data_IF_356916386942
#
_entry.id   IF_356916386942
#
_cell.length_a   1.000
_cell.length_b   1.000
_cell.length_c   1.000
_cell.angle_alpha   90.00
_cell.angle_beta   90.00
_cell.angle_gamma   90.00
#
_symmetry.space_group_name_H-M   'P 1'
#
loop_
_entity.id
_entity.type
_entity.pdbx_description
1 polymer ?
#
# COMPACT_ATOMS: atom_id res chain seq x y z
N UNK A 1 -7.31 30.47 -6.64
CA UNK A 1 -8.68 30.60 -6.31
C UNK A 1 -9.10 30.65 -5.06
N UNK A 2 -9.39 31.56 -4.97
CA UNK A 2 -10.14 31.72 -3.22
C UNK A 2 -11.28 30.74 -2.73
N UNK A 3 -12.08 29.82 -3.79
CA UNK A 3 -12.89 28.77 -3.43
C UNK A 3 -12.28 27.43 -3.58
N UNK A 4 -11.18 26.82 -3.89
CA UNK A 4 -10.93 25.99 -4.01
C UNK A 4 -10.64 25.45 -1.93
N UNK A 5 -11.20 24.20 -2.05
CA UNK A 5 -11.15 23.68 -0.55
C UNK A 5 -10.15 22.57 -0.89
N UNK A 6 -8.83 22.86 0.23
CA UNK A 6 -7.38 22.24 0.19
C UNK A 6 -7.91 20.91 1.11
N UNK A 7 -8.02 19.91 0.69
CA UNK A 7 -7.60 18.55 1.84
C UNK A 7 -6.28 17.83 1.30
N UNK A 8 -5.97 17.07 2.68
CA UNK A 8 -4.64 16.68 2.71
C UNK A 8 -4.96 15.00 3.50
N UNK A 9 -4.27 14.07 3.09
CA UNK A 9 -3.86 12.75 3.73
C UNK A 9 -3.05 12.18 3.21
N UNK A 10 -2.49 10.65 3.99
CA UNK A 10 -1.79 10.15 3.80
C UNK A 10 -0.56 10.00 5.57
N UNK A 11 0.59 9.17 5.14
CA UNK A 11 1.14 8.60 6.62
C UNK A 11 1.63 10.36 7.24
N UNK A 12 2.22 10.96 6.00
CA UNK A 12 3.20 12.02 6.63
C UNK A 12 2.53 12.72 7.68
N UNK A 13 1.05 13.17 7.35
CA UNK A 13 0.21 14.52 8.09
C UNK A 13 -0.73 13.88 9.15
N UNK A 14 -0.85 12.36 8.74
CA UNK A 14 -1.55 11.91 10.05
C UNK A 14 -0.98 11.74 11.36
N UNK A 15 -0.07 12.11 11.59
CA UNK A 15 0.85 12.30 13.01
C UNK A 15 1.10 13.68 13.06
N UNK A 16 1.06 14.62 12.47
CA UNK A 16 1.38 15.92 12.46
C UNK A 16 0.38 17.16 12.58
N UNK A 17 -1.00 16.90 13.00
CA UNK A 17 -1.93 17.37 12.58
C UNK A 17 -1.68 18.83 13.18
N UNK A 18 -1.39 19.40 14.02
CA UNK A 18 -1.03 20.38 14.57
C UNK A 18 -0.42 21.10 13.84
N UNK A 19 0.63 20.80 13.43
CA UNK A 19 1.80 21.08 12.71
C UNK A 19 1.54 21.78 11.68
N UNK A 20 0.89 20.78 10.75
CA UNK A 20 0.05 21.21 9.45
C UNK A 20 -0.72 21.73 9.20
N UNK A 21 -2.11 22.07 10.32
CA UNK A 21 -3.58 22.43 10.25
C UNK A 21 -3.04 24.24 10.90
N UNK A 22 -1.67 24.47 11.46
CA UNK A 22 -1.19 25.64 12.18
C UNK A 22 -0.31 26.17 10.98
N UNK A 23 0.65 25.84 10.51
CA UNK A 23 1.51 26.36 9.52
C UNK A 23 1.25 26.06 8.08
N UNK A 24 0.02 25.52 8.15
CA UNK A 24 -0.44 25.69 6.39
C UNK A 24 -1.88 25.71 6.14
N UNK A 25 -2.28 26.68 5.49
CA UNK A 25 -3.69 26.64 4.51
C UNK A 25 -4.14 25.91 4.03
N UNK A 26 -4.63 25.04 5.05
CA UNK A 26 -5.51 23.27 4.98
C UNK A 26 -6.66 23.71 4.85
N UNK A 27 -7.80 23.68 4.49
CA UNK A 27 -9.54 22.82 5.23
C UNK A 27 -9.77 21.99 5.96
N UNK A 28 -9.07 20.80 5.40
CA UNK A 28 -9.33 19.50 5.91
C UNK A 28 -8.24 18.73 5.80
N UNK A 29 -8.16 17.70 7.01
CA UNK A 29 -6.53 16.74 7.18
C UNK A 29 -7.51 15.46 7.30
N UNK A 30 -7.09 14.43 6.72
CA UNK A 30 -7.40 13.23 6.72
C UNK A 30 -6.78 12.40 7.49
N UNK A 31 -6.68 11.77 8.72
CA UNK A 31 -5.52 11.23 9.61
C UNK A 31 -5.96 9.52 9.43
N UNK A 32 -5.12 8.88 8.59
CA UNK A 32 -5.31 7.00 8.45
C UNK A 32 -5.77 6.67 6.83
N UNK A 33 -6.51 5.37 6.96
CA UNK A 33 -7.16 5.47 5.61
C UNK A 33 -8.38 6.22 5.23
N UNK A 34 -8.10 7.28 4.05
CA UNK A 34 -9.11 7.79 3.48
C UNK A 34 -9.91 8.07 2.54
N UNK A 35 -9.93 6.44 2.28
CA UNK A 35 -11.09 6.05 1.01
C UNK A 35 -12.35 6.53 1.01
N UNK A 36 -13.09 5.93 2.05
CA UNK A 36 -14.04 5.75 3.04
C UNK A 36 -14.31 7.42 3.39
N UNK A 37 -13.73 7.75 3.89
CA UNK A 37 -13.33 9.23 4.71
C UNK A 37 -13.80 10.64 3.48
N UNK A 38 -12.57 10.08 3.18
CA UNK A 38 -13.03 10.98 1.85
C UNK A 38 -14.06 11.79 0.97
N UNK A 39 -14.61 10.30 0.79
CA UNK A 39 -15.67 10.30 -0.12
C UNK A 39 -16.88 10.48 1.01
N UNK A 40 -16.98 10.46 2.41
CA UNK A 40 -18.45 10.73 2.84
C UNK A 40 -17.85 12.68 3.61
N UNK A 41 -17.03 12.98 3.05
CA UNK A 41 -16.39 14.24 3.40
C UNK A 41 -16.95 14.88 2.06
N UNK A 42 -16.64 15.01 0.38
CA UNK A 42 -17.19 15.07 -0.39
C UNK A 42 -18.52 15.84 -0.31
N UNK A 43 -19.18 14.56 -0.03
CA UNK A 43 -20.60 14.19 0.12
C UNK A 43 -21.16 14.95 1.13
N UNK A 44 -20.51 15.09 2.06
CA UNK A 44 -20.92 16.65 2.75
C UNK A 44 -21.01 17.67 2.38
N UNK A 45 -19.28 18.22 1.99
CA UNK A 45 -19.62 19.20 1.41
C UNK A 45 -20.60 19.48 0.28
N UNK A 46 -20.77 18.87 -0.43
CA UNK A 46 -21.96 18.91 -1.61
C UNK A 46 -23.15 19.16 -1.26
N UNK A 47 -23.51 18.50 -0.31
CA UNK A 47 -24.79 18.55 0.50
C UNK A 47 -25.14 19.55 1.47
N UNK A 48 -24.28 20.46 1.93
CA UNK A 48 -24.12 21.44 2.65
C UNK A 48 -24.34 21.20 4.22
N UNK A 49 -23.73 19.90 4.51
CA UNK A 49 -24.10 18.61 5.68
C UNK A 49 -23.09 18.90 7.06
N UNK A 50 -22.93 18.94 8.11
CA UNK A 50 -22.28 18.97 9.29
C UNK A 50 -21.03 17.73 9.08
N UNK A 51 -19.88 18.21 8.37
CA UNK A 51 -18.92 17.22 8.54
C UNK A 51 -18.60 16.54 10.09
N UNK A 52 -19.39 15.36 10.44
CA UNK A 52 -18.98 14.64 11.78
C UNK A 52 -18.48 13.20 11.64
N UNK A 53 -16.96 13.29 10.92
CA UNK A 53 -16.41 11.69 10.11
C UNK A 53 -15.00 11.89 11.09
N UNK A 54 -14.94 10.69 11.68
CA UNK A 54 -14.23 10.46 11.92
C UNK A 54 -12.88 10.22 11.33
N UNK A 55 -11.73 10.76 12.20
CA UNK A 55 -10.02 10.68 11.95
C UNK A 55 -10.17 12.58 10.67
N UNK A 56 -11.09 13.24 10.83
CA UNK A 56 -10.49 14.62 9.99
C UNK A 56 -11.22 15.43 10.93
N UNK A 57 -10.29 16.10 10.66
CA UNK A 57 -9.71 18.02 11.36
C UNK A 57 -9.84 18.57 10.37
N UNK A 58 -9.77 19.79 10.89
CA UNK A 58 -10.18 20.75 10.23
C UNK A 58 -9.38 22.41 11.43
N UNK A 59 -9.00 23.81 11.12
CA UNK A 59 -8.56 24.46 11.91
C UNK A 59 -9.31 24.39 13.38
N UNK A 60 -10.32 24.87 13.11
CA UNK A 60 -11.61 25.43 14.26
C UNK A 60 -11.94 23.95 14.91
N UNK A 61 -12.21 22.73 14.77
CA UNK A 61 -11.95 21.47 14.76
C UNK A 61 -11.09 20.25 15.10
N UNK A 62 -10.36 19.77 15.79
CA UNK A 62 -9.27 18.77 15.46
C UNK A 62 -9.95 17.33 16.13
N UNK A 63 -9.76 16.07 15.49
CA UNK A 63 -9.70 14.93 15.77
C UNK A 63 -8.74 13.82 15.70
N UNK A 64 -7.98 13.52 16.98
CA UNK A 64 -6.61 13.16 16.76
C UNK A 64 -7.19 11.62 16.64
N UNK A 65 -8.50 11.01 16.77
CA UNK A 65 -8.30 9.36 16.30
C UNK A 65 -8.03 9.50 14.25
N UNK A 66 -7.52 8.30 14.23
CA UNK A 66 -7.65 8.00 13.22
C UNK A 66 -8.56 7.55 12.54
N UNK A 67 -9.28 7.66 11.03
CA UNK A 67 -9.92 7.18 10.01
C UNK A 67 -10.11 5.56 10.92
N UNK A 68 -11.58 4.81 10.77
CA UNK A 68 -11.13 3.23 10.96
C UNK A 68 -10.61 2.73 9.94
N UNK A 69 -9.97 1.39 9.98
CA UNK A 69 -9.39 0.79 8.68
C UNK A 69 -10.79 0.34 7.98
N UNK A 70 -10.61 0.76 6.69
CA UNK A 70 -11.41 0.21 5.35
C UNK A 70 -11.94 -1.30 5.36
N UNK A 71 -12.50 -1.73 5.45
CA UNK A 71 -12.81 -2.85 4.60
C UNK A 71 -12.61 -3.56 3.60
N UNK A 72 -11.56 -4.47 3.05
CA UNK A 72 -10.96 -4.43 2.40
C UNK A 72 -11.95 -5.26 0.98
N UNK A 73 -13.12 -5.58 1.78
CA UNK A 73 -14.37 -6.38 0.35
C UNK A 73 -15.21 -4.78 0.07
N UNK A 74 -15.24 -4.10 0.67
CA UNK A 74 -15.38 -2.82 0.40
C UNK A 74 -14.89 -2.12 -0.69
N UNK A 75 -13.30 -2.42 -0.77
CA UNK A 75 -12.79 -1.46 -1.90
C UNK A 75 -12.68 -2.59 -3.04
N UNK A 76 -12.85 -3.93 -2.87
CA UNK A 76 -13.28 -4.74 -4.07
C UNK A 76 -14.20 -4.28 -4.91
N UNK A 77 -15.08 -4.09 -4.28
CA UNK A 77 -15.96 -3.47 -5.22
C UNK A 77 -15.94 -2.19 -6.12
N UNK A 78 -15.14 -1.51 -5.88
CA UNK A 78 -14.74 0.04 -6.21
C UNK A 78 -14.02 -0.37 -7.50
N UNK A 79 -14.51 0.67 -9.21
CA UNK A 79 -13.88 0.11 -9.76
C UNK A 79 -12.33 0.41 -9.72
N UNK A 80 -11.67 -0.36 -10.51
CA UNK A 80 -9.88 -0.18 -11.01
C UNK A 80 -9.27 1.51 -11.27
N UNK A 81 -8.85 2.16 -10.21
CA UNK A 81 -8.46 3.09 -11.04
C UNK A 81 -7.27 3.29 -11.83
N UNK A 82 -6.92 2.42 -12.50
CA UNK A 82 -6.38 1.87 -13.89
C UNK A 82 -6.74 2.19 -15.06
N UNK A 83 -7.99 1.96 -15.03
CA UNK A 83 -8.95 2.15 -15.73
C UNK A 83 -9.30 3.01 -16.40
N UNK A 84 -8.64 4.60 -16.12
CA UNK A 84 -9.09 5.92 -16.42
C UNK A 84 -8.82 5.95 -18.26
N UNK A 85 -9.73 6.60 -18.80
CA UNK A 85 -8.95 6.49 -20.04
C UNK A 85 -7.75 7.66 -20.51
N UNK A 86 -7.51 8.61 -19.87
CA UNK A 86 -6.95 9.37 -19.69
C UNK A 86 -5.48 8.64 -19.28
N UNK A 87 -5.18 7.92 -18.27
CA UNK A 87 -4.09 7.22 -18.06
C UNK A 87 -3.24 6.35 -18.94
N UNK A 88 -4.30 5.02 -19.48
CA UNK A 88 -4.19 3.81 -20.46
C UNK A 88 -3.47 5.04 -21.45
N UNK A 89 -3.22 5.53 -22.27
CA UNK A 89 -2.65 6.37 -23.32
C UNK A 89 -0.73 6.31 -22.57
N UNK A 90 -0.55 6.43 -21.40
CA UNK A 90 0.52 6.73 -21.02
C UNK A 90 1.31 5.61 -20.42
N UNK A 91 0.61 4.06 -20.24
CA UNK A 91 0.49 3.27 -19.31
C UNK A 91 1.85 2.67 -19.31
N UNK A 92 2.67 2.20 -20.71
CA UNK A 92 3.79 2.47 -20.69
C UNK A 92 5.04 2.75 -20.14
N UNK A 93 4.75 4.24 -19.98
CA UNK A 93 5.72 5.22 -19.11
C UNK A 93 5.51 5.49 -18.09
N UNK A 94 4.90 4.55 -17.17
CA UNK A 94 4.16 4.92 -15.79
C UNK A 94 4.89 2.95 -15.15
N UNK A 95 4.99 3.74 -13.60
CA UNK A 95 5.13 2.85 -12.50
C UNK A 95 3.73 2.49 -12.19
N UNK A 96 3.20 1.55 -12.07
CA UNK A 96 1.84 0.78 -11.38
C UNK A 96 1.89 0.88 -10.14
N UNK A 97 1.45 1.59 -9.03
CA UNK A 97 1.42 0.97 -7.93
C UNK A 97 0.34 -0.11 -7.54
N UNK A 98 0.60 -1.44 -7.06
CA UNK A 98 -0.28 -2.49 -6.60
C UNK A 98 -0.24 -2.83 -5.33
N UNK A 99 -1.72 -2.65 -4.67
CA UNK A 99 -1.53 -3.55 -3.41
C UNK A 99 -2.11 -4.56 -3.42
N UNK A 100 -1.55 -5.86 -2.44
CA UNK A 100 -2.10 -7.19 -2.66
C UNK A 100 -2.67 -7.19 -0.88
N UNK A 101 -2.01 -6.67 -0.02
CA UNK A 101 -2.01 -6.39 1.64
C UNK A 101 -2.13 -5.14 2.04
N UNK A 102 -2.44 -4.69 3.12
CA UNK A 102 -2.44 -3.33 4.39
C UNK A 102 -2.15 -3.87 5.22
N UNK A 103 -1.21 -3.25 6.07
CA UNK A 103 -0.30 -3.70 7.18
C UNK A 103 0.94 -4.25 7.12
N UNK A 104 1.55 -4.46 8.08
CA UNK A 104 2.61 -4.98 8.42
C UNK A 104 2.92 -5.68 9.81
N UNK A 105 3.15 -7.26 9.41
CA UNK A 105 3.49 -8.15 11.13
C UNK A 105 4.23 -7.55 11.69
N UNK A 106 5.27 -6.92 11.38
CA UNK A 106 6.36 -6.25 12.40
C UNK A 106 6.34 -4.79 13.08
N UNK A 107 6.88 -4.99 13.82
CA UNK A 107 6.99 -3.52 14.82
C UNK A 107 7.96 -3.07 14.97
N UNK A 108 9.07 -2.58 14.00
CA UNK A 108 10.36 -2.08 13.91
C UNK A 108 10.17 -0.27 14.22
N UNK A 109 11.01 -0.35 15.46
CA UNK A 109 10.59 1.20 15.48
C UNK A 109 10.79 2.48 14.50
N UNK A 110 11.71 2.19 13.99
CA UNK A 110 12.04 3.49 12.90
C UNK A 110 10.95 3.07 11.84
N UNK A 111 9.91 2.26 11.90
CA UNK A 111 8.89 2.47 10.46
C UNK A 111 8.00 2.64 10.82
N UNK A 112 7.34 3.48 10.37
CA UNK A 112 5.49 4.25 10.14
C UNK A 112 4.92 2.77 9.72
N UNK A 113 4.96 1.75 9.50
CA UNK A 113 4.02 0.95 9.20
C UNK A 113 4.04 -0.26 10.55
N UNK A 114 4.68 0.23 11.56
CA UNK A 114 4.48 -0.23 12.52
C UNK A 114 3.40 -0.40 13.54
N UNK A 115 3.06 1.24 13.18
CA UNK A 115 1.92 1.88 13.99
C UNK A 115 0.39 1.93 13.68
N UNK A 116 0.61 0.94 12.06
CA UNK A 116 -0.44 -0.05 11.95
C UNK A 116 -0.33 -1.33 12.20
N UNK A 117 -1.59 -1.69 13.03
CA UNK A 117 -1.69 -2.99 13.94
C UNK A 117 -2.56 -3.98 12.41
N UNK A 118 -1.64 -5.14 12.41
CA UNK A 118 -2.10 -6.22 11.89
C UNK A 118 -2.22 -6.34 10.50
N UNK A 119 -2.26 -7.41 9.66
CA UNK A 119 -2.25 -7.68 8.12
C UNK A 119 -3.65 -8.33 7.59
N UNK A 120 -3.71 -7.18 6.77
CA UNK A 120 -5.03 -7.52 5.99
C UNK A 120 -4.84 -7.68 4.67
N UNK A 121 -5.60 -9.03 3.84
CA UNK A 121 -5.33 -9.39 2.45
C UNK A 121 -6.56 -9.22 1.75
N UNK A 122 -6.10 -8.67 0.30
CA UNK A 122 -7.23 -8.32 -0.17
C UNK A 122 -7.65 -10.30 -1.11
N UNK A 123 -8.67 -10.53 -1.80
CA UNK A 123 -9.25 -11.75 -1.89
C UNK A 123 -8.22 -12.10 -3.50
N UNK A 124 -7.48 -13.15 -3.33
CA UNK A 124 -7.38 -14.05 -4.81
C UNK A 124 -7.74 -13.75 -5.80
N UNK A 125 -9.04 -13.85 -6.05
CA UNK A 125 -10.35 -13.65 -7.20
C UNK A 125 -9.78 -11.85 -7.66
N UNK A 126 -10.27 -11.14 -7.00
CA UNK A 126 -10.02 -9.61 -6.80
C UNK A 126 -8.70 -9.57 -7.65
N UNK A 127 -7.52 -9.98 -6.63
CA UNK A 127 -6.18 -9.97 -7.43
C UNK A 127 -5.57 -9.95 -8.68
N UNK A 128 -6.24 -11.40 -8.85
CA UNK A 128 -5.90 -12.01 -10.16
C UNK A 128 -6.97 -11.44 -11.43
N UNK A 129 -8.33 -10.70 -10.98
CA UNK A 129 -8.78 -9.88 -11.92
C UNK A 129 -8.30 -8.68 -12.13
N UNK A 130 -7.11 -7.87 -10.85
CA UNK A 130 -6.71 -6.88 -11.59
C UNK A 130 -5.53 -6.94 -11.68
N UNK A 131 -4.55 -8.00 -11.67
CA UNK A 131 -4.01 -8.13 -12.39
C UNK A 131 -3.94 -8.34 -13.76
N UNK A 132 -4.48 -8.95 -14.25
CA UNK A 132 -5.04 -9.33 -15.55
C UNK A 132 -4.99 -8.27 -16.30
N UNK A 133 -6.12 -6.98 -15.48
CA UNK A 133 -6.01 -5.78 -16.28
C UNK A 133 -4.80 -4.71 -16.14
N UNK A 134 -4.14 -5.17 -15.50
CA UNK A 134 -2.97 -4.21 -15.36
C UNK A 134 -1.81 -5.04 -16.69
N UNK A 135 -1.64 -6.43 -16.30
CA UNK A 135 -1.02 -6.87 -17.81
C UNK A 135 -1.15 -6.75 -19.22
N UNK A 136 -2.54 -6.54 -19.23
CA UNK A 136 -3.55 -6.01 -20.54
C UNK A 136 -3.13 -5.00 -20.86
N UNK A 137 -2.61 -4.12 -19.82
CA UNK A 137 -2.77 -2.29 -20.28
C UNK A 137 -1.44 -1.83 -20.70
N UNK A 138 -0.61 -2.64 -21.08
CA UNK A 138 0.94 -2.32 -21.48
C UNK A 138 1.93 -2.05 -20.72
N UNK A 139 1.40 -1.81 -19.22
CA UNK A 139 2.63 -1.33 -18.13
C UNK A 139 4.14 -1.86 -18.50
N UNK A 140 5.09 -1.36 -18.27
CA UNK A 140 5.95 -1.90 -18.19
C UNK A 140 6.54 -2.17 -16.36
N UNK A 141 6.58 -1.34 -15.57
CA UNK A 141 6.55 -1.84 -13.96
C UNK A 141 5.67 -1.65 -13.52
N UNK A 142 5.29 -2.92 -12.44
CA UNK A 142 4.64 -2.84 -11.55
C UNK A 142 5.04 -3.14 -10.42
N UNK A 143 5.14 -1.79 -9.06
CA UNK A 143 5.54 -2.26 -7.77
C UNK A 143 4.62 -2.35 -6.81
N UNK A 144 4.86 -3.63 -5.95
CA UNK A 144 3.82 -4.00 -5.04
C UNK A 144 4.05 -2.61 -3.64
N UNK A 145 2.57 -2.22 -3.22
CA UNK A 145 3.14 -1.73 -2.11
C UNK A 145 2.81 -2.81 -0.77
N UNK A 146 2.95 -3.42 -0.56
CA UNK A 146 2.84 -4.50 0.76
C UNK A 146 4.10 -4.30 1.23
N UNK A 147 3.87 -4.19 2.64
CA UNK A 147 5.63 -4.04 3.15
C UNK A 147 6.18 -5.07 3.73
N UNK A 148 5.99 -6.28 3.52
CA UNK A 148 6.37 -7.66 3.63
C UNK A 148 5.48 -8.67 2.59
N UNK A 149 5.52 -8.51 1.36
CA UNK A 149 4.94 -9.00 0.13
C UNK A 149 4.85 -11.34 0.82
N UNK A 150 6.05 -11.93 1.53
CA UNK A 150 5.91 -12.98 1.57
C UNK A 150 5.97 -13.14 3.04
N UNK A 151 5.21 -12.12 3.94
CA UNK A 151 4.50 -12.23 5.06
C UNK A 151 3.61 -13.26 5.37
N UNK A 152 3.29 -13.58 4.31
CA UNK A 152 2.33 -15.37 3.82
C UNK A 152 2.28 -15.87 2.94
N UNK A 153 3.22 -17.18 2.94
CA UNK A 153 3.68 -17.97 1.73
C UNK A 153 2.77 -18.55 1.17
N UNK A 154 1.63 -18.86 1.30
CA UNK A 154 0.55 -19.43 0.57
C UNK A 154 0.20 -18.50 -0.32
N UNK A 155 -0.38 -17.23 0.24
CA UNK A 155 -0.74 -15.69 -0.66
C UNK A 155 0.31 -15.27 -1.80
N UNK A 156 1.66 -15.32 -1.32
CA UNK A 156 2.82 -14.91 -1.91
C UNK A 156 2.54 -16.14 -3.05
N UNK A 157 2.57 -17.05 -3.04
CA UNK A 157 2.76 -18.26 -4.25
C UNK A 157 1.65 -18.13 -5.14
N UNK A 158 0.31 -18.10 -4.58
CA UNK A 158 -0.74 -18.02 -5.68
C UNK A 158 -0.75 -16.74 -6.56
N UNK A 159 -0.03 -15.53 -5.95
CA UNK A 159 0.17 -14.35 -6.55
C UNK A 159 1.33 -14.42 -7.69
N UNK A 160 2.23 -15.00 -7.61
CA UNK A 160 3.75 -15.57 -7.90
C UNK A 160 3.27 -16.64 -9.18
N UNK A 161 2.49 -17.54 -9.16
CA UNK A 161 1.85 -18.54 -9.58
C UNK A 161 1.12 -17.81 -10.74
N UNK A 162 0.09 -16.93 -10.79
CA UNK A 162 -0.33 -16.06 -11.55
C UNK A 162 0.24 -15.38 -12.44
N UNK A 163 1.18 -14.45 -12.06
CA UNK A 163 1.94 -13.67 -12.72
C UNK A 163 2.78 -14.90 -13.51
N UNK A 164 3.32 -15.60 -13.59
CA UNK A 164 4.29 -16.79 -13.75
C UNK A 164 3.24 -16.70 -15.44
N UNK A 165 2.41 -17.39 -15.04
CA UNK A 165 1.59 -18.18 -15.87
C UNK A 165 0.57 -17.25 -17.12
N UNK A 166 0.85 -15.94 -16.46
CA UNK A 166 0.27 -14.72 -17.58
C UNK A 166 1.40 -13.76 -17.54
N UNK A 167 2.78 -14.13 -17.63
CA UNK A 167 3.84 -13.56 -17.82
C UNK A 167 4.22 -12.59 -19.15
N UNK A 168 4.23 -11.83 -19.53
CA UNK A 168 4.31 -10.79 -20.97
C UNK A 168 5.68 -10.64 -20.42
N UNK A 169 6.73 -10.36 -22.09
CA UNK A 169 7.80 -10.51 -22.15
C UNK A 169 8.16 -8.65 -21.86
N UNK A 170 8.83 -8.16 -21.35
CA UNK A 170 9.04 -6.44 -21.12
C UNK A 170 8.88 -5.88 -19.50
N UNK A 171 7.60 -6.79 -19.27
CA UNK A 171 7.30 -6.53 -17.52
C UNK A 171 7.93 -6.77 -16.54
N UNK A 172 8.07 -6.06 -15.66
CA UNK A 172 8.66 -6.39 -14.03
C UNK A 172 8.14 -6.05 -13.03
N UNK A 173 7.98 -6.82 -12.24
CA UNK A 173 7.04 -6.62 -11.13
C UNK A 173 8.06 -6.50 -9.69
N UNK A 174 8.18 -5.77 -9.01
CA UNK A 174 9.01 -5.16 -7.91
C UNK A 174 8.37 -5.23 -6.55
N UNK A 175 8.78 -6.18 -5.16
CA UNK A 175 8.42 -6.41 -4.60
C UNK A 175 9.02 -5.85 -2.70
N UNK A 176 8.75 -5.71 -2.31
CA UNK A 176 10.01 -5.37 -0.86
C UNK A 176 9.38 -7.07 0.21
N UNK A 177 9.97 -7.80 0.49
CA UNK A 177 10.37 -8.34 1.32
C UNK A 177 11.40 -8.83 2.38
N UNK A 178 10.96 -9.58 3.01
CA UNK A 178 11.55 -9.61 4.54
C UNK A 178 12.50 -11.06 3.84
N UNK A 179 13.80 -11.21 3.87
CA UNK A 179 14.77 -11.90 3.73
C UNK A 179 14.61 -13.46 5.21
N UNK A 180 14.32 -12.73 6.44
CA UNK A 180 14.50 -13.93 7.40
C UNK A 180 13.30 -15.10 7.22
N UNK A 181 11.98 -14.36 6.87
CA UNK A 181 10.81 -15.20 6.59
C UNK A 181 10.79 -15.97 5.44
N UNK A 182 11.68 -15.56 4.44
CA UNK A 182 11.62 -16.27 2.83
C UNK A 182 11.62 -17.25 2.99
N UNK A 183 10.15 -18.46 2.78
CA UNK A 183 10.07 -19.74 3.07
C UNK A 183 10.59 -20.23 1.95
N UNK A 184 11.27 -21.41 2.24
CA UNK A 184 12.12 -22.53 1.05
C UNK A 184 10.99 -22.62 -0.60
N UNK A 185 9.92 -22.71 -0.44
CA UNK A 185 8.79 -23.28 -1.63
C UNK A 185 8.64 -21.95 -2.08
N UNK A 186 8.79 -20.49 -1.57
CA UNK A 186 8.88 -18.92 -2.47
C UNK A 186 10.67 -19.56 -3.35
N UNK A 187 11.55 -19.77 -2.62
CA UNK A 187 12.70 -19.81 -3.32
C UNK A 187 12.52 -20.86 -4.47
N UNK A 188 12.03 -22.05 -4.35
CA UNK A 188 12.26 -22.95 -5.35
C UNK A 188 11.25 -22.52 -6.54
N UNK A 189 10.52 -22.53 -5.98
CA UNK A 189 9.49 -21.65 -7.02
C UNK A 189 9.53 -20.56 -8.30
N UNK A 190 10.69 -19.90 -7.53
CA UNK A 190 10.95 -18.85 -8.45
C UNK A 190 12.20 -19.30 -9.36
N UNK A 191 13.03 -20.24 -8.34
CA UNK A 191 13.89 -20.72 -9.28
C UNK A 191 13.59 -21.46 -10.64
N UNK A 192 12.49 -22.25 -10.31
CA UNK A 192 12.03 -22.91 -11.35
C UNK A 192 11.39 -22.62 -12.16
N UNK A 193 10.38 -21.82 -11.75
CA UNK A 193 9.66 -20.91 -12.85
C UNK A 193 9.58 -19.79 -12.77
N UNK A 194 10.64 -19.36 -12.52
CA UNK A 194 10.61 -17.32 -13.21
C UNK A 194 11.20 -17.11 -14.06
N UNK A 195 10.58 -16.52 -14.80
CA UNK A 195 11.02 -15.96 -16.47
C UNK A 195 12.40 -14.64 -15.94
N UNK A 196 13.04 -14.93 -16.50
CA UNK A 196 14.49 -13.82 -16.46
C UNK A 196 13.98 -12.43 -16.29
N UNK A 197 14.61 -11.58 -15.49
CA UNK A 197 14.04 -9.96 -15.58
C UNK A 197 12.79 -9.98 -14.90
N UNK A 198 11.97 -10.49 -14.76
CA UNK A 198 10.34 -10.16 -13.87
C UNK A 198 10.57 -9.92 -12.89
N UNK A 199 10.89 -10.81 -12.01
CA UNK A 199 10.87 -10.28 -10.41
C UNK A 199 12.52 -9.01 -10.37
N UNK A 200 12.06 -8.59 -9.00
CA UNK A 200 12.99 -7.31 -8.59
C UNK A 200 12.37 -7.60 -7.27
N UNK A 201 13.56 -7.62 -6.26
CA UNK A 201 13.42 -7.79 -4.62
C UNK A 201 13.87 -6.53 -4.33
N UNK A 202 13.55 -5.88 -3.07
CA UNK A 202 14.11 -4.96 -2.56
C UNK A 202 13.88 -5.82 -0.72
N UNK A 203 14.91 -5.79 -0.28
CA UNK A 203 15.35 -6.58 0.76
C UNK A 203 16.07 -5.45 2.12
N UNK A 204 14.93 -5.28 3.40
CA UNK A 204 16.09 -4.00 4.09
C UNK A 204 17.01 -5.08 4.80
N UNK A 205 18.24 -5.23 5.27
CA UNK A 205 19.12 -5.83 5.90
C UNK A 205 19.14 -4.79 7.18
N UNK A 206 18.78 -3.36 7.22
CA UNK A 206 18.99 -2.21 8.27
C UNK A 206 20.19 -2.52 8.80
N UNK A 207 20.71 -3.45 10.15
CA UNK A 207 22.19 -3.49 10.67
C UNK A 207 22.19 -5.18 10.54
N UNK A 208 23.52 -5.63 10.60
CA UNK A 208 24.42 -6.56 10.70
C UNK A 208 24.55 -6.70 12.30
N UNK A 209 24.49 -5.81 13.23
CA UNK A 209 24.85 -5.67 14.49
C UNK A 209 23.86 -6.11 14.86
N UNK A 210 23.94 -6.99 15.97
CA UNK A 210 22.54 -7.65 16.85
C UNK A 210 22.19 -6.85 17.48
N UNK A 211 22.99 -6.25 18.99
CA UNK A 211 21.83 -5.69 19.68
C UNK A 211 21.17 -3.77 18.99
N UNK A 212 21.88 -3.48 18.25
CA UNK A 212 20.57 -2.72 17.19
C UNK A 212 19.48 -3.26 16.68
N UNK A 213 19.75 -4.65 16.10
CA UNK A 213 18.33 -4.95 15.83
C UNK A 213 17.28 -5.55 16.61
N UNK A 214 17.88 -5.76 18.09
CA UNK A 214 17.12 -6.10 19.22
C UNK A 214 16.49 -4.39 19.45
N UNK A 215 16.95 -3.19 19.82
CA UNK A 215 16.61 -2.43 20.00
C UNK A 215 15.77 -1.79 19.41
N UNK A 216 16.28 -1.47 18.03
CA UNK A 216 14.78 -1.16 17.06
C UNK A 216 13.59 -2.04 16.63
N UNK A 217 13.49 -3.17 17.52
CA UNK A 217 12.31 -4.78 17.54
C UNK A 217 12.85 -5.00 15.66
N UNK A 218 13.63 -5.00 15.18
CA UNK A 218 14.43 -5.69 14.17
C UNK A 218 15.04 -7.28 13.84
N UNK A 219 14.04 -8.06 14.21
CA UNK A 219 14.57 -9.33 14.23
C UNK A 219 14.90 -9.96 12.85
N UNK A 220 16.36 -10.43 13.03
CA UNK A 220 17.33 -11.25 11.63
C UNK A 220 18.00 -12.10 12.26
N UNK A 221 17.72 -12.82 11.50
CA UNK A 221 18.76 -14.01 11.63
C UNK A 221 19.78 -14.37 10.35
N UNK A 222 20.83 -13.70 10.59
CA UNK A 222 22.26 -13.47 9.57
C UNK A 222 22.75 -15.51 9.13
N UNK A 223 22.50 -16.33 9.95
CA UNK A 223 23.07 -17.74 9.52
C UNK A 223 21.65 -18.29 8.35
N UNK A 224 21.03 -17.78 7.95
CA UNK A 224 20.10 -18.20 7.42
C UNK A 224 19.68 -17.59 5.93
#
# INVERSE_FOLDING_TARGET
DPQLVIVIGGPEVSYEIDYFLDNFKIDYLISGEGEVAFKELLDCLETQQPINIQGISRKDKRDYQQTKPVDLQYLETLESPYLLKRDLADMDKRILYFETSRGCPYQCQYCLSSLEKGLRFFSLDYLKAQLSLLLDSGVKTIKLLDRSFNAKTAHALAILEFIFKHYRPGIQFQFEINGDVLDQRIIDYINDYAPRGLLRFEIGIQSTYEPTNEIVKRYQNFER
#
